data_IF_886602615970
#
_entry.id   IF_886602615970
#
_cell.length_a   1.000
_cell.length_b   1.000
_cell.length_c   1.000
_cell.angle_alpha   90.00
_cell.angle_beta   90.00
_cell.angle_gamma   90.00
#
_symmetry.space_group_name_H-M   'P 1'
#
loop_
_entity.id
_entity.type
_entity.pdbx_description
1 polymer ?
#
# COMPACT_ATOMS: atom_id res chain seq x y z
N UNK A 1 3.95 -12.30 15.15
CA UNK A 1 2.74 -11.51 14.50
C UNK A 1 2.34 -11.60 13.03
N UNK A 2 1.31 -11.16 12.71
CA UNK A 2 0.72 -11.32 11.35
C UNK A 2 0.96 -10.17 10.35
N UNK A 3 1.97 -9.79 9.81
CA UNK A 3 1.94 -8.48 9.23
C UNK A 3 0.70 -8.08 7.92
N UNK A 4 0.26 -7.37 7.91
CA UNK A 4 -0.62 -6.71 6.93
C UNK A 4 -0.56 -5.49 6.40
N UNK A 5 -0.39 -4.98 4.96
CA UNK A 5 0.07 -4.01 4.61
C UNK A 5 -1.23 -3.19 4.61
N UNK A 6 -2.48 -3.40 5.03
CA UNK A 6 -3.72 -2.86 5.31
C UNK A 6 -3.47 -2.01 6.74
N UNK A 7 -3.85 -0.52 6.75
CA UNK A 7 -3.62 -0.27 7.92
C UNK A 7 -2.10 0.57 8.51
N UNK A 8 -1.11 0.04 7.02
CA UNK A 8 -0.15 0.51 7.43
C UNK A 8 0.21 1.98 6.64
N UNK A 9 0.85 2.38 7.67
CA UNK A 9 1.58 4.11 6.85
C UNK A 9 2.51 3.92 5.72
N UNK A 10 1.89 4.84 4.27
CA UNK A 10 2.97 4.44 3.39
C UNK A 10 2.45 6.22 2.58
N UNK A 11 3.47 6.29 1.38
CA UNK A 11 3.77 7.25 0.15
C UNK A 11 3.68 6.37 -0.92
N UNK A 12 3.08 7.26 -2.01
CA UNK A 12 3.40 6.81 -3.44
C UNK A 12 4.42 7.45 -3.92
N UNK A 13 4.95 6.40 -4.45
CA UNK A 13 6.17 6.11 -5.16
C UNK A 13 6.48 6.99 -6.36
N UNK A 14 5.39 6.90 -6.80
CA UNK A 14 4.92 7.64 -8.43
C UNK A 14 4.00 8.13 -9.38
N UNK A 15 3.76 8.78 -10.06
CA UNK A 15 2.39 9.58 -10.71
C UNK A 15 1.85 10.56 -9.76
N UNK A 16 0.89 11.33 -10.07
CA UNK A 16 0.29 12.40 -10.13
C UNK A 16 0.48 13.23 -8.46
N UNK A 17 0.36 11.86 -7.57
CA UNK A 17 0.15 11.73 -5.86
C UNK A 17 1.76 11.57 -5.32
N UNK A 18 2.53 11.46 -5.94
CA UNK A 18 3.71 11.31 -5.47
C UNK A 18 3.98 12.00 -4.37
N UNK A 19 5.11 11.09 -3.38
CA UNK A 19 5.01 11.99 -1.49
C UNK A 19 4.25 12.09 -0.98
N UNK A 20 3.07 12.03 -1.55
CA UNK A 20 1.70 12.31 -0.58
C UNK A 20 1.76 10.77 0.39
N UNK A 21 1.38 11.03 1.80
CA UNK A 21 2.02 10.37 2.76
C UNK A 21 -0.15 9.88 3.30
N UNK A 22 -0.01 8.67 3.41
CA UNK A 22 -1.54 8.00 3.90
C UNK A 22 -1.66 7.08 4.70
N UNK A 23 -2.54 6.25 4.86
CA UNK A 23 -2.79 5.39 5.04
C UNK A 23 -3.35 4.04 3.88
N UNK A 24 -2.70 3.14 4.05
CA UNK A 24 -2.93 1.78 3.00
C UNK A 24 -4.51 1.54 3.00
N UNK A 25 -5.27 1.03 2.39
CA UNK A 25 -6.78 0.16 2.21
C UNK A 25 -6.91 -0.19 1.48
N UNK A 26 -7.71 -1.55 1.13
CA UNK A 26 -8.35 -2.13 0.24
C UNK A 26 -8.72 -0.99 -0.17
N UNK A 27 -8.66 -1.40 -1.97
CA UNK A 27 -9.15 -0.62 -3.03
C UNK A 27 -10.95 -1.05 -3.20
N UNK A 28 -12.08 0.30 -3.19
CA UNK A 28 -13.47 -0.08 -3.07
C UNK A 28 -13.47 -0.31 -4.48
N UNK A 29 -12.71 0.08 -5.74
CA UNK A 29 -12.98 -0.47 -7.08
C UNK A 29 -12.05 -1.33 -7.61
N UNK A 30 -12.40 -2.57 -7.31
CA UNK A 30 -11.52 -4.08 -7.45
C UNK A 30 -11.45 -4.41 -9.12
N UNK A 31 -11.38 -3.45 -10.18
CA UNK A 31 -11.50 -3.67 -11.44
C UNK A 31 -9.87 -2.99 -11.97
N UNK A 32 -8.72 -2.84 -11.46
CA UNK A 32 -7.43 -2.82 -11.92
C UNK A 32 -6.45 -2.65 -10.42
N UNK A 33 -6.48 -1.72 -9.69
CA UNK A 33 -5.81 -1.72 -8.11
C UNK A 33 -6.01 -2.68 -7.08
N UNK A 34 -5.13 -3.40 -6.51
CA UNK A 34 -5.53 -3.75 -4.59
C UNK A 34 -5.95 -2.99 -3.89
N UNK A 35 -5.28 -1.98 -3.71
CA UNK A 35 -4.74 -1.03 -2.59
C UNK A 35 -5.46 0.30 -3.10
N UNK A 36 -5.53 1.37 -2.21
CA UNK A 36 -5.89 2.67 -2.09
C UNK A 36 -5.21 3.12 -0.86
N UNK A 37 -4.84 4.49 -1.18
CA UNK A 37 -3.78 5.26 0.14
C UNK A 37 -4.95 6.21 -0.03
N UNK A 38 -5.55 6.81 1.54
CA UNK A 38 -6.54 7.18 2.49
C UNK A 38 -5.70 8.39 2.88
N UNK A 39 -5.93 9.56 2.52
CA UNK A 39 -5.33 10.81 2.79
C UNK A 39 -6.15 11.87 3.21
N UNK A 40 -6.10 11.67 4.01
CA UNK A 40 -7.59 12.69 4.96
C UNK A 40 -8.92 12.52 4.09
N UNK A 41 -9.57 13.50 3.70
CA UNK A 41 -11.00 12.65 3.03
C UNK A 41 -10.72 12.18 1.39
N UNK A 42 -9.70 12.03 0.92
CA UNK A 42 -9.47 11.72 -0.53
C UNK A 42 -9.14 9.98 -0.53
N UNK A 43 -9.33 9.09 -1.44
CA UNK A 43 -8.86 7.97 -1.32
C UNK A 43 -8.55 7.87 -2.85
N UNK A 44 -7.03 7.12 -2.89
CA UNK A 44 -6.37 7.12 -4.16
C UNK A 44 -6.19 5.62 -4.15
N UNK A 45 -6.61 4.85 -5.41
CA UNK A 45 -6.28 3.54 -5.77
C UNK A 45 -4.91 3.72 -6.54
N UNK A 46 -4.09 2.80 -6.34
CA UNK A 46 -3.01 2.52 -6.59
C UNK A 46 -2.73 1.35 -6.21
N UNK A 47 -1.23 0.78 -7.27
CA UNK A 47 -1.09 -0.73 -7.22
C UNK A 47 0.22 -0.89 -6.21
N UNK A 48 0.36 -2.21 -5.81
CA UNK A 48 1.05 -2.51 -4.83
C UNK A 48 2.98 -1.69 -5.13
N UNK A 49 3.25 -1.90 -6.44
CA UNK A 49 4.47 -1.50 -7.30
C UNK A 49 4.70 -0.15 -6.51
N UNK A 50 3.96 0.63 -6.88
CA UNK A 50 3.69 2.42 -6.34
C UNK A 50 3.59 2.40 -4.79
N UNK A 51 3.86 1.31 -4.16
CA UNK A 51 3.40 2.00 -2.55
C UNK A 51 4.74 1.86 -2.07
N UNK A 52 5.43 2.95 -1.10
CA UNK A 52 5.90 2.99 -0.14
C UNK A 52 5.61 2.81 1.16
N UNK A 53 6.22 1.72 1.99
CA UNK A 53 6.10 1.54 3.22
C UNK A 53 6.53 2.28 4.61
N UNK A 54 5.90 2.57 5.59
CA UNK A 54 6.80 3.94 6.48
C UNK A 54 7.02 2.72 7.74
N UNK A 55 8.35 3.06 8.09
CA UNK A 55 8.46 2.08 9.54
C UNK A 55 8.01 0.80 9.54
N UNK A 56 8.04 -0.13 8.30
CA UNK A 56 7.88 -1.31 8.38
C UNK A 56 8.74 -2.18 8.38
N UNK A 57 8.90 -3.11 9.53
CA UNK A 57 10.18 -4.25 9.26
C UNK A 57 10.27 -4.71 7.51
N UNK A 58 11.15 -4.66 6.99
CA UNK A 58 11.78 -5.21 5.41
C UNK A 58 10.98 -6.41 5.33
N UNK A 59 12.31 -7.37 6.55
CA UNK A 59 11.64 -8.94 6.46
C UNK A 59 10.44 -9.40 6.81
N UNK A 60 9.61 -8.78 7.61
CA UNK A 60 8.09 -8.75 7.50
C UNK A 60 7.29 -8.59 5.99
N UNK A 61 7.79 -7.40 5.51
CA UNK A 61 6.95 -7.22 4.42
C UNK A 61 7.34 -8.44 3.26
N UNK A 62 8.84 -8.61 3.31
CA UNK A 62 8.87 -9.47 2.08
C UNK A 62 8.37 -10.65 2.23
N UNK A 63 8.42 -11.33 3.82
CA UNK A 63 7.67 -12.58 3.79
C UNK A 63 6.01 -12.43 3.71
N UNK A 64 5.54 -11.33 3.89
CA UNK A 64 4.13 -10.80 3.46
C UNK A 64 3.68 -11.03 2.26
N UNK A 65 4.76 -10.51 1.13
CA UNK A 65 4.68 -10.63 -0.49
C UNK A 65 4.65 -11.97 -0.70
N UNK A 66 5.71 -13.28 -0.17
CA UNK A 66 5.65 -14.20 -0.39
C UNK A 66 4.48 -14.91 -0.72
N UNK A 67 3.82 -14.71 0.34
CA UNK A 67 2.40 -15.62 1.11
C UNK A 67 1.73 -14.88 0.20
N UNK A 68 1.18 -13.72 -0.30
CA UNK A 68 0.63 -13.52 -1.47
C UNK A 68 0.83 -13.45 -2.74
N UNK A 69 2.14 -14.30 -3.12
CA UNK A 69 1.91 -14.12 -4.55
C UNK A 69 2.14 -12.97 -5.17
N UNK A 70 3.32 -12.08 -4.49
CA UNK A 70 4.13 -11.05 -5.26
C UNK A 70 5.19 -11.11 -5.85
N UNK A 71 5.81 -11.94 -5.64
CA UNK A 71 7.19 -12.32 -5.36
C UNK A 71 7.46 -13.65 -6.78
#
# INVERSE_FOLDING_TARGET
MNFDIVGQKAYIKDGPHRNRIGIVKNSETKLESQFAIAIGEQIIDVELKDIVLVGVDVGQFHTWCEQNGYL
#
